data_IF_689713037192
#
_entry.id   IF_689713037192
#
_cell.length_a   1.000
_cell.length_b   1.000
_cell.length_c   1.000
_cell.angle_alpha   90.00
_cell.angle_beta   90.00
_cell.angle_gamma   90.00
#
_symmetry.space_group_name_H-M   'P 1'
#
loop_
_entity.id
_entity.type
_entity.pdbx_description
1 polymer ?
#
# COMPACT_ATOMS: atom_id res chain seq x y z
N UNK A 1 26.32 18.21 5.74
CA UNK A 1 25.77 17.85 7.72
C UNK A 1 24.12 18.93 7.12
N UNK A 2 24.64 19.65 7.06
CA UNK A 2 22.44 20.58 7.32
C UNK A 2 21.64 20.22 6.68
N UNK A 3 21.77 19.66 5.24
CA UNK A 3 20.72 18.96 4.65
C UNK A 3 20.17 17.57 5.02
N UNK A 4 21.16 16.93 5.46
CA UNK A 4 20.86 15.25 5.95
C UNK A 4 20.06 15.78 7.62
N UNK A 5 20.77 16.81 8.52
CA UNK A 5 19.80 17.50 9.47
C UNK A 5 18.33 17.58 9.52
N UNK A 6 18.72 18.91 8.47
CA UNK A 6 16.94 18.88 7.99
C UNK A 6 16.12 17.84 8.01
N UNK A 7 16.50 16.75 6.59
CA UNK A 7 15.91 15.59 6.54
C UNK A 7 15.54 14.79 7.78
N UNK A 8 16.50 14.46 8.50
CA UNK A 8 16.70 13.80 9.95
C UNK A 8 15.55 14.48 10.69
N UNK A 9 14.97 15.84 10.91
CA UNK A 9 14.27 16.57 11.34
C UNK A 9 13.06 16.86 11.19
N UNK A 10 12.73 16.54 9.88
CA UNK A 10 11.46 16.72 8.98
C UNK A 10 10.69 14.97 8.93
N UNK A 11 11.61 14.15 9.57
CA UNK A 11 11.02 12.40 9.23
C UNK A 11 10.80 12.19 10.58
N UNK A 12 8.82 12.23 10.70
CA UNK A 12 8.15 11.26 11.64
C UNK A 12 8.18 10.00 11.22
N UNK A 13 8.37 9.18 12.15
CA UNK A 13 7.95 7.89 11.84
C UNK A 13 7.44 6.72 13.14
N UNK A 14 6.47 6.38 13.26
CA UNK A 14 5.96 5.67 14.24
C UNK A 14 6.41 3.91 13.82
N UNK A 15 6.47 3.01 14.38
CA UNK A 15 6.72 1.90 14.49
C UNK A 15 5.57 1.03 15.25
N UNK A 16 4.80 0.82 14.58
CA UNK A 16 3.41 -0.59 14.96
C UNK A 16 3.70 -1.70 14.94
N UNK A 17 3.93 -2.48 16.35
CA UNK A 17 3.77 -4.13 16.43
C UNK A 17 2.23 -4.47 16.64
N UNK A 18 1.45 -4.86 16.07
CA UNK A 18 0.78 -5.22 16.11
C UNK A 18 0.68 -6.83 16.54
N UNK A 19 -0.15 -6.89 17.65
CA UNK A 19 -0.07 -8.63 17.68
C UNK A 19 -1.59 -9.16 18.27
N UNK A 20 -2.45 -8.05 18.00
CA UNK A 20 -4.11 -9.18 18.54
C UNK A 20 -4.55 -10.02 17.54
N UNK A 21 -3.96 -10.02 15.90
CA UNK A 21 -4.59 -10.96 15.29
C UNK A 21 -3.60 -10.65 13.87
N UNK A 22 -3.14 -11.53 13.37
CA UNK A 22 -2.56 -11.53 11.73
C UNK A 22 -3.04 -12.14 10.66
N UNK A 23 -2.37 -12.64 9.86
CA UNK A 23 -2.64 -13.27 8.64
C UNK A 23 -3.37 -15.12 9.16
N UNK A 24 -3.19 -15.46 10.23
CA UNK A 24 -3.97 -16.46 10.68
C UNK A 24 -5.17 -16.19 10.56
N UNK A 25 -6.01 -14.97 11.53
CA UNK A 25 -7.14 -14.64 11.27
C UNK A 25 -8.16 -13.79 9.78
N UNK A 26 -7.46 -13.50 9.21
CA UNK A 26 -7.47 -12.93 7.90
C UNK A 26 -7.76 -13.98 6.93
N UNK A 27 -7.06 -15.03 7.07
CA UNK A 27 -7.42 -16.10 6.27
C UNK A 27 -8.67 -17.18 7.07
N UNK A 28 -8.92 -17.18 7.99
CA UNK A 28 -10.12 -17.90 8.70
C UNK A 28 -11.28 -17.17 8.36
N UNK A 29 -11.44 -15.84 8.16
CA UNK A 29 -12.24 -14.99 7.05
C UNK A 29 -12.39 -15.14 5.26
N UNK A 30 -11.59 -15.85 4.93
CA UNK A 30 -11.41 -16.27 3.56
C UNK A 30 -10.96 -15.22 2.69
N UNK A 31 -9.97 -14.10 3.14
CA UNK A 31 -9.37 -12.85 3.08
C UNK A 31 -8.36 -12.90 2.45
N UNK A 32 -7.46 -12.45 1.72
CA UNK A 32 -6.59 -12.31 0.99
C UNK A 32 -5.92 -11.43 2.69
N UNK A 33 -4.60 -11.63 2.83
CA UNK A 33 -3.73 -11.03 4.37
C UNK A 33 -3.56 -9.34 3.95
N UNK A 34 -3.02 -9.71 2.27
CA UNK A 34 -2.52 -8.17 2.05
C UNK A 34 -3.70 -7.17 1.46
N UNK A 35 -4.69 -8.15 1.13
CA UNK A 35 -6.13 -7.31 0.33
C UNK A 35 -6.40 -6.63 1.70
N UNK A 36 -6.60 -7.05 3.19
CA UNK A 36 -7.45 -7.13 4.59
C UNK A 36 -6.36 -6.12 4.89
N UNK A 37 -5.12 -6.15 4.62
CA UNK A 37 -4.39 -4.53 5.07
C UNK A 37 -4.62 -3.43 4.38
N UNK A 38 -4.82 -3.25 2.56
CA UNK A 38 -4.48 -2.16 2.18
C UNK A 38 -6.11 -1.66 2.05
N UNK A 39 -7.11 -2.54 2.85
CA UNK A 39 -8.34 -1.75 2.90
C UNK A 39 -8.32 -1.29 4.53
N UNK A 40 -7.95 -1.96 5.22
CA UNK A 40 -7.87 -1.19 6.91
C UNK A 40 -7.11 0.43 6.57
N UNK A 41 -5.99 0.09 5.88
CA UNK A 41 -4.74 1.11 5.36
C UNK A 41 -6.36 2.44 4.39
N UNK A 42 -6.87 1.95 3.43
CA UNK A 42 -7.96 3.29 3.01
C UNK A 42 -8.83 3.14 3.82
N UNK A 43 -9.48 2.71 4.75
CA UNK A 43 -10.49 2.92 5.85
C UNK A 43 -9.61 4.28 6.98
N UNK A 44 -8.51 4.12 7.70
CA UNK A 44 -7.57 4.23 7.95
C UNK A 44 -7.51 5.87 7.25
N UNK A 45 -6.71 5.87 6.31
CA UNK A 45 -6.59 7.16 5.58
C UNK A 45 -7.57 8.30 5.61
N UNK A 46 -8.75 7.40 4.91
CA UNK A 46 -10.38 8.14 5.22
C UNK A 46 -10.79 8.98 6.35
N UNK A 47 -10.17 8.22 7.30
CA UNK A 47 -10.80 9.23 8.56
C UNK A 47 -9.96 10.33 9.09
N UNK A 48 -8.59 9.63 8.95
CA UNK A 48 -7.67 11.07 9.21
C UNK A 48 -7.56 12.09 8.66
N UNK A 49 -7.61 12.04 6.62
CA UNK A 49 -8.01 12.90 6.28
C UNK A 49 -9.53 13.76 6.10
N UNK A 50 -10.34 13.44 7.22
CA UNK A 50 -11.79 13.62 6.88
C UNK A 50 -12.53 13.62 6.53
N UNK A 51 -12.44 12.56 5.90
CA UNK A 51 -12.97 12.06 4.97
C UNK A 51 -12.62 11.90 3.17
N UNK A 52 -11.45 12.52 3.04
CA UNK A 52 -11.22 12.09 1.72
C UNK A 52 -10.43 10.62 1.08
N UNK A 53 -10.28 10.51 0.20
CA UNK A 53 -9.46 9.27 -0.93
C UNK A 53 -8.86 10.04 -1.53
N UNK A 54 -7.55 8.97 -1.43
CA UNK A 54 -6.31 9.43 -2.07
C UNK A 54 -5.58 8.38 -3.28
N UNK A 55 -5.13 8.89 -4.19
CA UNK A 55 -4.17 7.95 -4.59
C UNK A 55 -3.23 7.59 -3.97
N UNK A 56 -3.61 6.15 -3.68
CA UNK A 56 -2.83 4.86 -3.11
C UNK A 56 -1.94 4.04 -3.89
N UNK A 57 -0.62 4.52 -3.80
CA UNK A 57 0.68 3.23 -4.08
C UNK A 57 0.73 2.21 -3.67
N UNK A 58 0.55 1.16 -4.21
CA UNK A 58 0.96 -0.08 -3.77
C UNK A 58 2.11 -0.75 -4.67
N UNK A 59 3.20 -1.37 -4.03
CA UNK A 59 4.56 -1.60 -4.97
C UNK A 59 3.76 -3.80 -5.33
N UNK A 60 4.04 -4.17 -6.18
CA UNK A 60 3.73 -5.69 -6.76
C UNK A 60 4.78 -5.73 -7.46
N UNK A 61 5.40 -7.03 -7.20
CA UNK A 61 6.46 -7.71 -8.22
C UNK A 61 6.03 -7.92 -9.07
N UNK A 62 6.90 -7.73 -10.69
CA UNK A 62 6.77 -8.55 -11.45
C UNK A 62 7.54 -9.50 -11.72
N UNK A 63 8.53 -10.48 -11.21
CA UNK A 63 9.17 -11.57 -11.12
C UNK A 63 9.05 -12.45 -12.12
N UNK A 64 7.66 -12.46 -12.79
CA UNK A 64 7.67 -13.50 -14.19
C UNK A 64 8.19 -13.26 -14.97
N UNK A 65 8.73 -11.98 -14.88
CA UNK A 65 8.88 -11.39 -16.48
C UNK A 65 11.13 -11.84 -15.86
N UNK A 66 11.57 -11.80 -16.95
CA UNK A 66 13.17 -11.15 -16.90
C UNK A 66 12.84 -9.91 -16.41
N UNK A 67 14.30 -9.78 -15.83
CA UNK A 67 14.31 -8.57 -15.47
C UNK A 67 13.37 -7.49 -14.48
N UNK A 68 12.34 -8.40 -14.41
CA UNK A 68 10.99 -7.65 -13.35
C UNK A 68 11.45 -7.20 -12.44
N UNK A 69 11.10 -5.76 -12.41
CA UNK A 69 11.09 -4.93 -10.74
C UNK A 69 9.50 -5.03 -10.39
N UNK A 70 9.24 -3.98 -10.40
CA UNK A 70 8.17 -3.30 -9.89
C UNK A 70 7.05 -3.03 -10.89
N UNK A 71 5.29 -3.24 -10.64
CA UNK A 71 4.02 -2.66 -11.12
C UNK A 71 3.50 -1.92 -10.13
N UNK A 72 2.49 -0.98 -10.09
CA UNK A 72 1.74 -0.44 -9.48
C UNK A 72 0.16 -1.30 -9.35
N UNK A 73 0.07 -1.17 -7.97
CA UNK A 73 -1.55 -2.00 -7.55
C UNK A 73 -1.81 -0.70 -6.76
N UNK A 74 -3.30 0.14 -7.82
CA UNK A 74 -3.65 1.27 -7.23
C UNK A 74 -4.87 1.03 -6.67
N UNK A 75 -4.61 0.77 -4.67
CA UNK A 75 -5.63 0.37 -3.80
C UNK A 75 -7.07 1.09 -3.63
N UNK A 76 -6.94 2.11 -4.01
CA UNK A 76 -7.89 3.11 -4.07
C UNK A 76 -8.87 2.56 -5.16
N UNK A 77 -9.85 2.09 -5.03
CA UNK A 77 -10.57 1.79 -6.05
C UNK A 77 -12.03 2.17 -5.49
N UNK A 78 -13.07 2.35 -6.78
CA UNK A 78 -14.31 2.06 -6.53
C UNK A 78 -15.30 1.52 -5.32
N UNK A 79 -14.62 0.19 -5.62
CA UNK A 79 -14.80 -0.59 -4.61
C UNK A 79 -14.23 -0.47 -3.20
N UNK A 80 -13.10 -0.07 -2.79
CA UNK A 80 -12.46 0.45 -1.56
C UNK A 80 -13.00 1.81 -0.52
N UNK A 81 -13.57 2.36 -1.82
CA UNK A 81 -13.95 3.51 -1.84
C UNK A 81 -16.11 3.45 -1.21
N UNK A 82 -16.63 2.22 -1.42
CA UNK A 82 -17.96 2.18 -1.26
C UNK A 82 -18.28 1.57 -0.24
N UNK A 83 -16.98 0.60 0.16
CA UNK A 83 -16.90 -0.44 1.44
C UNK A 83 -16.39 0.86 2.72
N UNK A 84 -15.70 1.45 2.26
CA UNK A 84 -15.64 2.69 3.31
C UNK A 84 -16.40 3.01 3.60
N UNK A 85 -16.86 4.04 2.81
CA UNK A 85 -18.65 4.88 3.08
C UNK A 85 -19.32 4.33 3.46
N UNK A 86 -19.43 2.92 3.46
CA UNK A 86 -20.78 2.19 4.03
C UNK A 86 -19.75 2.12 5.48
N UNK A 87 -19.02 1.86 5.70
CA UNK A 87 -18.33 1.52 6.90
C UNK A 87 -18.41 2.36 7.61
N UNK A 88 -18.26 3.93 7.55
CA UNK A 88 -17.92 5.12 8.51
C UNK A 88 -19.31 5.40 8.30
N UNK A 89 -20.52 5.46 7.29
CA UNK A 89 -21.85 5.63 7.58
C UNK A 89 -22.42 5.20 8.48
N UNK A 90 -22.56 4.41 9.86
CA UNK A 90 -23.35 3.64 10.80
C UNK A 90 -24.40 3.10 10.34
N UNK A 91 -24.65 3.39 9.02
CA UNK A 91 -25.94 2.89 8.74
C UNK A 91 -26.34 1.79 7.89
N UNK A 92 -25.04 0.86 7.42
CA UNK A 92 -25.16 -0.34 6.82
C UNK A 92 -25.45 -1.09 7.63
N UNK A 93 -26.18 -2.67 7.16
CA UNK A 93 -26.53 -3.29 7.65
C UNK A 93 -24.83 -4.19 7.79
N UNK A 94 -24.66 -5.42 8.82
CA UNK A 94 -23.33 -6.76 8.91
C UNK A 94 -23.19 -7.30 7.73
N UNK A 95 -24.40 -7.49 7.29
CA UNK A 95 -24.67 -8.55 5.89
C UNK A 95 -24.13 -7.77 4.54
N UNK A 96 -24.38 -6.58 4.65
CA UNK A 96 -24.00 -5.24 3.77
C UNK A 96 -22.37 -4.77 3.50
N UNK A 97 -21.75 -4.97 4.46
CA UNK A 97 -20.52 -4.24 5.25
C UNK A 97 -19.68 -5.67 4.71
N UNK A 98 -19.96 -6.79 5.00
CA UNK A 98 -19.12 -7.99 4.50
C UNK A 98 -19.36 -8.28 3.14
N UNK A 99 -20.40 -7.94 2.56
CA UNK A 99 -20.85 -8.06 1.10
C UNK A 99 -19.70 -7.22 0.29
N UNK A 100 -19.61 -5.62 1.00
CA UNK A 100 -18.80 -4.81 0.30
C UNK A 100 -17.19 -5.08 0.66
N UNK A 101 -17.15 -5.50 2.09
CA UNK A 101 -15.77 -5.46 2.18
C UNK A 101 -14.68 -6.79 1.20
N UNK A 102 -15.88 -8.10 0.95
CA UNK A 102 -15.20 -9.16 0.26
C UNK A 102 -15.16 -8.58 -1.30
N UNK A 103 -15.91 -7.75 -2.05
CA UNK A 103 -16.14 -7.29 -2.98
C UNK A 103 -14.77 -6.50 -3.15
N UNK A 104 -14.66 -5.36 -2.60
CA UNK A 104 -13.30 -4.75 -2.22
C UNK A 104 -11.77 -5.15 -2.26
N UNK A 105 -11.91 -6.59 -1.60
CA UNK A 105 -10.54 -7.57 -1.29
C UNK A 105 -10.67 -8.39 -2.60
N UNK A 106 -11.37 -8.64 -3.39
CA UNK A 106 -11.75 -9.99 -4.75
C UNK A 106 -10.63 -8.51 -5.58
N UNK A 107 -11.48 -7.16 -5.88
CA UNK A 107 -10.91 -6.02 -6.25
C UNK A 107 -10.28 -5.97 -6.19
N UNK A 108 -8.62 -6.17 -5.03
CA UNK A 108 -7.66 -5.66 -4.45
C UNK A 108 -6.72 -7.07 -5.05
N UNK A 109 -7.16 -8.22 -5.17
CA UNK A 109 -6.64 -9.85 -5.36
C UNK A 109 -6.83 -9.56 -6.88
N UNK A 110 -7.41 -8.97 -7.87
CA UNK A 110 -7.61 -9.09 -9.17
C UNK A 110 -6.29 -8.10 -10.03
N UNK A 111 -6.54 -6.87 -9.57
CA UNK A 111 -5.34 -6.24 -9.79
C UNK A 111 -4.19 -6.61 -9.20
N UNK A 112 -3.48 -6.82 -8.39
CA UNK A 112 -2.63 -7.16 -7.90
C UNK A 112 -2.20 -8.57 -8.75
N UNK A 113 -3.11 -9.59 -9.28
CA UNK A 113 -2.37 -10.57 -10.11
C UNK A 113 -2.62 -10.18 -11.65
N UNK A 114 -3.34 -8.75 -11.67
CA UNK A 114 -2.81 -8.17 -12.93
C UNK A 114 -1.48 -7.23 -13.03
N UNK A 115 -1.15 -6.79 -11.78
CA UNK A 115 -0.17 -6.30 -11.86
C UNK A 115 1.32 -6.90 -11.84
N UNK A 116 0.99 -7.90 -11.23
CA UNK A 116 1.79 -8.85 -11.37
C UNK A 116 2.67 -10.06 -12.46
N UNK A 117 1.24 -10.10 -13.37
CA UNK A 117 1.09 -10.19 -14.49
C UNK A 117 1.36 -9.14 -15.81
N UNK A 118 1.92 -8.18 -15.49
CA UNK A 118 2.25 -7.10 -17.05
C UNK A 118 0.78 -6.39 -17.14
N UNK A 119 -0.42 -6.60 -16.81
CA UNK A 119 -1.26 -5.71 -17.14
C UNK A 119 -1.29 -4.62 -16.34
N UNK A 120 -0.72 -4.13 -15.77
CA UNK A 120 -0.50 -2.96 -14.76
C UNK A 120 -0.11 -1.77 -16.02
N UNK A 121 -0.48 -0.29 -15.43
CA UNK A 121 -1.23 0.98 -16.12
C UNK A 121 0.29 1.81 -16.28
N UNK A 122 0.62 1.62 -15.01
CA UNK A 122 1.62 2.91 -14.25
C UNK A 122 3.06 2.33 -15.28
N UNK A 123 3.14 1.48 -15.29
CA UNK A 123 5.17 1.26 -15.97
C UNK A 123 4.52 1.74 -17.31
N UNK A 124 3.54 1.06 -17.80
CA UNK A 124 3.19 1.57 -19.29
C UNK A 124 3.07 2.82 -19.98
N UNK A 125 2.63 3.52 -18.89
CA UNK A 125 2.21 5.62 -18.95
C UNK A 125 3.43 6.23 -18.73
N UNK A 126 4.62 5.00 -18.16
CA UNK A 126 6.06 5.69 -17.64
C UNK A 126 6.99 5.78 -18.76
N UNK A 127 6.90 4.43 -19.76
CA UNK A 127 7.40 3.90 -20.93
C UNK A 127 6.71 5.12 -22.01
N UNK A 128 5.90 5.11 -22.04
CA UNK A 128 5.25 6.38 -23.24
C UNK A 128 5.75 8.08 -23.58
N UNK A 129 5.78 7.90 -22.04
CA UNK A 129 6.42 9.48 -21.59
C UNK A 129 7.89 9.54 -21.57
N UNK A 130 8.52 8.20 -21.21
CA UNK A 130 10.34 8.28 -21.90
C UNK A 130 10.21 8.50 -23.12
N UNK A 131 9.22 8.06 -23.72
CA UNK A 131 9.47 7.72 -24.99
C UNK A 131 9.31 9.11 -26.01
N UNK A 132 7.96 9.66 -25.16
CA UNK A 132 7.40 11.26 -25.54
C UNK A 132 8.74 12.34 -25.68
N UNK A 133 9.28 12.16 -24.51
CA UNK A 133 10.58 12.77 -24.19
C UNK A 133 11.47 12.55 -25.31
N UNK A 134 11.88 11.44 -25.63
CA UNK A 134 12.75 11.21 -26.75
C UNK A 134 13.01 11.74 -28.00
N UNK A 135 11.23 11.58 -28.27
CA UNK A 135 10.86 12.12 -29.41
C UNK A 135 10.40 12.92 -29.54
N UNK A 136 10.63 13.97 -28.75
CA UNK A 136 10.99 15.46 -28.56
C UNK A 136 9.02 15.65 -28.98
N UNK A 137 7.99 14.88 -28.25
CA UNK A 137 6.78 15.12 -28.33
C UNK A 137 6.18 15.20 -27.24
N UNK A 138 5.23 16.73 -27.19
CA UNK A 138 4.62 17.02 -25.82
C UNK A 138 3.60 15.97 -25.63
N UNK A 139 2.93 15.82 -24.36
CA UNK A 139 1.98 15.09 -24.39
C UNK A 139 1.12 15.49 -22.75
N UNK A 140 0.37 16.85 -22.97
CA UNK A 140 -0.16 17.20 -22.06
C UNK A 140 -0.64 15.95 -20.69
N UNK A 141 -1.51 15.02 -21.37
CA UNK A 141 -2.33 13.59 -20.70
C UNK A 141 -1.02 12.88 -19.76
N UNK A 142 0.45 12.93 -20.70
CA UNK A 142 1.23 12.09 -19.64
C UNK A 142 2.02 12.85 -18.96
N UNK A 143 2.46 14.07 -19.10
CA UNK A 143 2.58 14.93 -18.03
C UNK A 143 1.56 14.94 -16.16
N UNK A 144 0.12 15.48 -16.90
CA UNK A 144 -0.44 15.17 -16.21
C UNK A 144 -0.84 14.00 -15.50
N UNK A 145 -0.54 12.86 -16.13
CA UNK A 145 -1.03 11.29 -15.33
C UNK A 145 -0.04 11.00 -14.44
N UNK A 146 1.50 11.66 -15.13
CA UNK A 146 2.49 10.94 -13.89
C UNK A 146 3.49 12.13 -12.69
N UNK A 147 2.35 13.27 -13.55
CA UNK A 147 2.71 14.36 -11.77
C UNK A 147 1.66 13.93 -10.91
N UNK A 148 0.62 13.24 -10.74
CA UNK A 148 -0.57 12.75 -9.89
C UNK A 148 0.89 12.36 -8.70
N UNK A 149 0.30 13.31 -7.43
CA UNK A 149 0.81 12.63 -5.90
C UNK A 149 0.25 11.19 -5.56
N UNK A 150 1.20 10.31 -4.89
CA UNK A 150 0.79 9.53 -4.66
C UNK A 150 0.92 9.70 -2.77
N UNK A 151 -0.66 10.56 -2.14
CA UNK A 151 -0.30 10.76 -0.67
C UNK A 151 0.00 9.43 -0.10
N UNK A 152 -0.72 8.28 -0.66
CA UNK A 152 -0.18 6.94 0.58
C UNK A 152 0.59 6.08 -0.65
N UNK A 153 1.97 5.97 0.20
CA UNK A 153 2.84 5.34 -0.82
C UNK A 153 2.70 4.26 0.22
N UNK A 154 2.76 2.73 -0.14
CA UNK A 154 2.75 1.28 0.54
C UNK A 154 3.30 -0.03 0.05
N UNK A 155 4.20 -0.79 0.81
CA UNK A 155 4.51 -1.99 0.04
C UNK A 155 4.23 -2.98 1.80
N UNK A 156 4.35 -4.10 1.04
CA UNK A 156 4.36 -5.30 1.89
C UNK A 156 6.08 -6.16 1.15
N UNK A 157 6.79 -5.93 2.31
CA UNK A 157 8.19 -6.81 2.51
C UNK A 157 7.46 -8.51 3.23
N UNK A 158 7.86 -8.83 2.30
CA UNK A 158 7.92 -10.70 2.64
C UNK A 158 9.05 -10.81 4.07
N UNK A 159 8.57 -11.45 4.92
CA UNK A 159 8.98 -11.72 5.65
C UNK A 159 10.44 -12.86 5.54
N UNK A 160 9.90 -13.66 4.71
CA UNK A 160 10.49 -14.86 4.65
C UNK A 160 10.28 -14.68 2.64
N UNK A 161 11.10 -15.26 2.08
CA UNK A 161 11.36 -15.37 0.12
C UNK A 161 10.63 -16.93 0.60
N UNK A 162 10.89 -18.10 1.07
CA UNK A 162 11.11 -19.03 0.49
C UNK A 162 10.14 -20.00 2.07
N UNK A 163 9.98 -21.18 2.03
CA UNK A 163 9.59 -22.19 2.93
C UNK A 163 10.48 -22.76 4.21
N UNK A 164 11.33 -22.04 3.55
CA UNK A 164 12.57 -22.49 4.37
C UNK A 164 12.72 -21.44 5.75
N UNK A 165 12.29 -20.99 6.22
CA UNK A 165 11.95 -19.81 7.00
C UNK A 165 10.87 -20.27 8.29
N UNK A 166 11.39 -21.10 9.37
CA UNK A 166 10.13 -21.51 10.23
C UNK A 166 10.11 -20.54 11.56
N UNK A 167 9.28 -19.30 11.87
CA UNK A 167 9.23 -18.76 12.36
C UNK A 167 8.45 -18.94 13.67
N UNK A 168 8.13 -20.16 13.49
CA UNK A 168 7.33 -20.71 15.12
C UNK A 168 8.51 -21.24 16.00
N UNK A 169 9.51 -22.04 14.85
CA UNK A 169 10.42 -22.55 15.37
C UNK A 169 12.08 -21.51 15.55
N UNK A 170 11.84 -20.39 14.91
CA UNK A 170 12.91 -19.91 14.89
C UNK A 170 12.40 -18.34 15.44
N UNK A 171 11.94 -17.97 16.37
CA UNK A 171 11.24 -16.73 17.07
C UNK A 171 12.41 -15.81 16.84
N UNK A 172 13.34 -15.87 17.44
CA UNK A 172 14.66 -15.20 17.59
C UNK A 172 14.54 -14.36 15.91
N UNK A 173 14.62 -14.69 14.82
CA UNK A 173 14.62 -14.46 13.48
C UNK A 173 12.98 -13.48 13.00
N UNK A 174 12.53 -13.15 13.97
CA UNK A 174 11.25 -12.80 13.99
C UNK A 174 11.84 -10.63 13.78
N UNK A 175 11.97 -10.33 12.52
CA UNK A 175 12.68 -9.08 12.45
C UNK A 175 11.10 -7.81 11.85
N UNK A 176 11.24 -6.77 12.51
CA UNK A 176 10.29 -5.83 11.62
C UNK A 176 10.53 -5.15 10.84
N UNK A 177 11.96 -5.45 9.97
CA UNK A 177 12.42 -5.08 8.99
C UNK A 177 12.16 -3.60 9.03
N UNK A 178 12.02 -2.78 7.61
CA UNK A 178 12.57 -1.89 7.75
C UNK A 178 11.75 -0.88 6.60
N UNK A 179 11.43 0.65 6.70
CA UNK A 179 9.89 1.33 6.32
C UNK A 179 10.97 2.34 5.36
N UNK A 180 10.25 3.30 4.75
CA UNK A 180 10.29 4.03 3.57
C UNK A 180 9.98 5.39 4.17
N UNK A 181 10.31 6.64 3.87
CA UNK A 181 9.76 8.27 3.87
C UNK A 181 8.72 8.08 3.16
N UNK A 182 7.79 8.82 3.33
CA UNK A 182 6.84 9.95 2.01
C UNK A 182 7.15 9.98 0.79
N UNK A 183 6.43 9.89 0.20
CA UNK A 183 6.47 10.34 -1.86
C UNK A 183 6.25 11.68 -2.04
N UNK A 184 5.09 11.79 -1.27
CA UNK A 184 4.41 13.58 -1.05
C UNK A 184 4.93 14.43 0.12
N UNK A 185 4.98 14.94 0.40
CA UNK A 185 4.98 16.18 1.18
C UNK A 185 3.91 15.95 1.90
N UNK A 186 2.57 16.22 1.88
CA UNK A 186 1.50 15.93 2.53
C UNK A 186 0.67 14.66 2.64
N UNK A 187 1.55 13.38 2.63
CA UNK A 187 1.45 11.94 2.63
C UNK A 187 1.90 10.86 3.43
N UNK A 188 2.16 10.09 2.95
CA UNK A 188 2.38 8.72 4.12
C UNK A 188 3.42 7.83 3.66
N UNK A 189 4.26 7.05 3.57
CA UNK A 189 5.13 6.16 3.72
C UNK A 189 4.49 5.18 4.43
N UNK A 190 4.07 3.73 3.99
CA UNK A 190 3.33 3.22 4.69
C UNK A 190 4.36 1.19 4.18
N UNK A 191 4.92 0.86 5.15
CA UNK A 191 5.88 -0.51 5.08
C UNK A 191 5.49 -1.25 5.62
N UNK A 192 4.53 -2.43 5.75
CA UNK A 192 4.49 -3.88 6.24
C UNK A 192 4.59 -4.98 5.94
N UNK A 193 5.30 -5.97 7.14
CA UNK A 193 5.39 -6.93 7.03
C UNK A 193 4.59 -8.10 8.08
N UNK A 194 4.32 -9.11 7.23
CA UNK A 194 2.71 -9.80 8.02
C UNK A 194 3.92 -11.31 8.47
N UNK A 195 4.58 -11.30 9.89
CA UNK A 195 5.10 -12.19 10.10
C UNK A 195 4.43 -13.44 11.13
N UNK A 196 4.60 -14.34 11.30
CA UNK A 196 3.66 -15.88 12.05
C UNK A 196 2.57 -15.47 11.22
N UNK A 197 1.67 -15.81 12.19
CA UNK A 197 0.16 -15.91 11.95
C UNK A 197 -0.82 -15.09 12.36
N UNK A 198 0.21 -14.09 13.46
CA UNK A 198 -0.39 -13.26 14.34
C UNK A 198 -0.01 -12.07 14.76
N UNK A 199 1.08 -12.06 14.04
CA UNK A 199 1.78 -10.15 14.18
C UNK A 199 2.30 -9.70 12.83
N UNK A 200 1.75 -8.27 12.98
CA UNK A 200 2.00 -7.43 11.59
C UNK A 200 3.07 -6.39 12.53
N UNK A 201 3.79 -6.27 11.35
CA UNK A 201 4.85 -4.81 11.85
C UNK A 201 4.27 -3.79 10.51
N UNK A 202 4.16 -2.79 11.23
CA UNK A 202 4.14 -1.23 10.25
C UNK A 202 4.94 -0.12 10.80
N UNK A 203 5.76 0.19 9.67
CA UNK A 203 6.44 1.44 9.24
C UNK A 203 5.52 3.01 8.87
N UNK A 204 4.99 3.82 9.44
CA UNK A 204 3.96 4.67 9.52
C UNK A 204 5.47 5.61 9.01
N UNK A 205 5.16 6.29 8.09
CA UNK A 205 5.93 7.62 8.16
C UNK A 205 5.42 9.26 7.66
N UNK A 206 5.55 9.69 8.33
CA UNK A 206 5.19 11.41 7.43
C UNK A 206 6.46 12.26 7.44
N UNK A 207 5.84 13.57 7.36
CA UNK A 207 6.89 14.55 7.44
C UNK A 207 6.29 15.85 8.68
N UNK A 208 7.32 16.12 9.66
CA UNK A 208 6.96 16.71 10.56
C UNK A 208 6.47 18.70 10.05
N UNK A 209 7.51 18.73 8.93
CA UNK A 209 6.67 19.62 8.62
C UNK A 209 4.96 20.15 8.12
N UNK A 210 4.50 19.04 7.85
CA UNK A 210 3.03 18.70 7.11
C UNK A 210 2.19 18.99 8.23
N UNK A 211 1.60 19.95 8.52
CA UNK A 211 0.19 20.00 9.44
C UNK A 211 -1.03 18.98 9.18
N UNK A 212 -1.28 18.12 7.98
CA UNK A 212 -1.97 17.47 7.74
C UNK A 212 -1.83 16.09 7.62
N UNK A 213 -0.45 15.59 7.61
CA UNK A 213 -0.35 14.09 8.47
C UNK A 213 0.43 13.88 9.61
#
# INVERSE_FOLDING_TARGET
LRVATNLLNDVDLHLVVHTQFGKGAMKTCRMSPDAFVQLALQLAYFRDSGGQFCLTYEASMTRLFREGRTETVRSCTNQSCEFVRAMESGNASKAELIRLVRAAADKHQTMYRDAMTGKGVDRHLFTLYVVSKYCKIQSPFLEKALHCQWKLSTSQTPHGQTGKLDLRNSPDSISAGGGFGPVSEDGYGVSYIIAGEDTIFFHISSRVSCDLT
#
